data_IF_207407061625
#
_entry.id   IF_207407061625
#
_cell.length_a   1.000
_cell.length_b   1.000
_cell.length_c   1.000
_cell.angle_alpha   90.00
_cell.angle_beta   90.00
_cell.angle_gamma   90.00
#
_symmetry.space_group_name_H-M   'P 1'
#
loop_
_entity.id
_entity.type
_entity.pdbx_description
1 polymer ?
#
# COMPACT_ATOMS: atom_id res chain seq x y z
N UNK A 1 -7.65 4.30 -10.86
CA UNK A 1 -8.00 5.35 -9.54
C UNK A 1 -9.01 5.03 -8.75
N UNK A 2 -8.25 5.03 -7.35
CA UNK A 2 -9.27 4.77 -6.30
C UNK A 2 -9.46 5.62 -4.89
N UNK A 3 -10.74 6.38 -4.18
CA UNK A 3 -10.90 7.09 -3.14
C UNK A 3 -11.39 6.34 -2.28
N UNK A 4 -10.40 6.97 -1.21
CA UNK A 4 -10.58 5.86 0.44
C UNK A 4 -10.67 7.86 1.35
N UNK A 5 -11.83 7.52 2.07
CA UNK A 5 -12.10 7.60 3.46
C UNK A 5 -11.50 6.73 4.28
N UNK A 6 -10.87 7.33 5.35
CA UNK A 6 -9.59 6.53 6.10
C UNK A 6 -10.45 7.24 7.45
N UNK A 7 -11.21 6.49 8.66
CA UNK A 7 -11.42 6.91 9.69
C UNK A 7 -10.43 7.24 10.42
N UNK A 8 -10.61 7.88 11.79
CA UNK A 8 -9.24 7.61 12.73
C UNK A 8 -8.83 6.48 13.45
N UNK A 9 -7.39 6.37 13.23
CA UNK A 9 -6.93 5.05 13.81
C UNK A 9 -7.13 3.87 12.68
N UNK A 10 -7.37 4.08 11.34
CA UNK A 10 -7.43 2.77 10.59
C UNK A 10 -6.76 3.41 9.45
N UNK A 11 -6.23 1.86 8.99
CA UNK A 11 -5.48 2.02 8.02
C UNK A 11 -6.25 2.38 6.37
N UNK A 12 -5.71 1.91 5.31
CA UNK A 12 -6.55 1.48 4.13
C UNK A 12 -6.61 0.15 3.91
N UNK A 13 -5.09 -0.70 3.99
CA UNK A 13 -4.68 -1.65 3.94
C UNK A 13 -3.32 -2.45 4.80
N UNK A 14 -3.08 -3.65 4.81
CA UNK A 14 -1.82 -3.85 4.80
C UNK A 14 -0.81 -3.54 4.91
N UNK A 15 0.43 -3.54 5.46
CA UNK A 15 1.70 -3.25 4.52
C UNK A 15 1.96 -3.75 3.70
N UNK A 16 2.31 -3.07 2.22
CA UNK A 16 2.75 -4.19 1.23
C UNK A 16 3.47 -3.47 0.72
N UNK A 17 4.07 -4.01 -0.88
CA UNK A 17 4.29 -3.85 -1.64
C UNK A 17 4.29 -4.42 -3.15
N UNK A 18 4.20 -3.45 -4.41
CA UNK A 18 4.14 -4.60 -5.77
C UNK A 18 5.20 -4.73 -6.47
N UNK A 19 5.11 -5.77 -6.68
CA UNK A 19 6.14 -6.46 -8.32
C UNK A 19 6.09 -5.56 -9.25
N UNK A 20 4.78 -5.44 -9.78
CA UNK A 20 4.34 -5.16 -10.62
C UNK A 20 4.07 -3.60 -11.20
N UNK A 21 3.18 -3.57 -9.96
CA UNK A 21 2.61 -2.02 -10.36
C UNK A 21 2.83 -1.16 -9.20
N UNK A 22 3.46 0.54 -9.85
CA UNK A 22 3.82 1.57 -8.95
C UNK A 22 2.75 2.14 -8.69
N UNK A 23 2.62 2.84 -7.61
CA UNK A 23 1.34 3.05 -6.60
C UNK A 23 1.42 4.33 -6.43
N UNK A 24 0.91 5.53 -6.39
CA UNK A 24 0.93 6.87 -6.12
C UNK A 24 -0.43 7.08 -5.06
N UNK A 25 0.23 7.81 -4.09
CA UNK A 25 -1.05 8.63 -2.95
C UNK A 25 -1.01 10.38 -3.27
N UNK A 26 -2.47 10.41 -3.15
CA UNK A 26 -2.59 11.74 -3.54
C UNK A 26 -3.17 12.54 -2.00
N UNK A 27 -2.64 13.05 -0.81
CA UNK A 27 -3.65 13.51 -0.02
C UNK A 27 -4.67 14.55 -0.35
N UNK A 28 -6.04 13.95 0.05
CA UNK A 28 -7.20 14.90 -1.08
C UNK A 28 -7.42 16.23 0.79
N UNK A 29 -7.86 15.57 1.96
CA UNK A 29 -8.44 15.92 3.00
C UNK A 29 -7.75 15.58 4.12
N UNK A 30 -7.16 16.17 5.14
CA UNK A 30 -6.72 16.09 6.46
C UNK A 30 -5.13 15.70 6.32
N UNK A 31 -4.44 15.06 7.25
CA UNK A 31 -2.87 14.89 7.22
C UNK A 31 -2.71 13.41 7.16
N UNK A 32 -2.91 12.63 6.01
CA UNK A 32 -2.40 11.30 5.93
C UNK A 32 -1.34 10.95 6.57
N UNK A 33 -0.95 9.68 6.90
CA UNK A 33 0.19 9.73 7.42
C UNK A 33 0.67 7.92 7.02
N UNK A 34 1.97 7.82 6.04
CA UNK A 34 2.13 6.86 5.17
C UNK A 34 3.39 6.11 6.08
N UNK A 35 3.48 5.23 6.35
CA UNK A 35 4.41 4.21 6.41
C UNK A 35 5.07 3.64 4.98
N UNK A 36 7.00 3.88 5.87
CA UNK A 36 7.19 3.38 4.65
C UNK A 36 8.90 2.83 4.87
N UNK A 37 9.94 2.00 4.17
CA UNK A 37 11.09 1.31 4.93
C UNK A 37 12.06 2.58 5.69
N UNK A 38 11.83 3.58 5.58
CA UNK A 38 12.84 4.54 6.11
C UNK A 38 12.25 5.37 7.06
N UNK A 39 10.53 5.37 7.42
CA UNK A 39 10.12 5.38 8.72
C UNK A 39 8.91 6.08 8.60
N UNK A 40 8.02 6.80 8.50
CA UNK A 40 7.23 7.89 8.57
C UNK A 40 6.93 8.57 8.00
N UNK A 41 6.04 9.21 7.33
CA UNK A 41 5.81 10.45 6.43
C UNK A 41 4.42 11.25 7.21
N UNK A 42 4.31 12.37 6.75
CA UNK A 42 3.11 12.92 6.96
C UNK A 42 2.93 13.75 5.47
N UNK A 43 1.63 13.52 5.12
CA UNK A 43 1.37 14.39 3.66
C UNK A 43 0.09 15.45 4.09
N UNK A 44 -0.12 16.60 4.06
CA UNK A 44 -0.89 17.51 3.61
C UNK A 44 -1.70 17.35 2.08
N UNK A 45 -2.66 18.19 2.80
CA UNK A 45 -3.46 18.51 0.88
C UNK A 45 -3.08 18.68 -0.09
N UNK A 46 -3.09 17.84 -1.05
CA UNK A 46 -2.17 18.30 -2.27
C UNK A 46 -0.69 17.87 -2.41
N UNK A 47 -0.23 17.20 -1.39
CA UNK A 47 0.68 16.51 -1.86
C UNK A 47 0.89 15.21 -2.49
N UNK A 48 1.72 14.63 -2.91
CA UNK A 48 1.67 13.65 -3.53
C UNK A 48 3.11 12.51 -3.22
N UNK A 49 2.92 11.44 -3.09
CA UNK A 49 3.80 10.38 -2.92
C UNK A 49 3.83 8.96 -3.85
N UNK A 50 4.95 8.74 -3.85
CA UNK A 50 4.89 7.76 -5.29
C UNK A 50 6.11 6.90 -4.48
N UNK A 51 5.22 5.02 -4.55
CA UNK A 51 5.74 3.74 -4.28
C UNK A 51 5.99 2.97 -5.55
N UNK A 52 7.58 3.39 -5.59
CA UNK A 52 7.99 2.63 -6.93
C UNK A 52 7.89 0.80 -6.62
N UNK A 53 7.76 0.27 -7.59
CA UNK A 53 7.84 -1.65 -7.53
C UNK A 53 9.17 -2.00 -6.63
N UNK A 54 8.76 -3.22 -6.13
CA UNK A 54 9.69 -3.81 -4.83
C UNK A 54 9.50 -3.44 -3.78
N UNK A 55 10.41 -3.63 -2.67
CA UNK A 55 10.82 -3.84 -1.49
C UNK A 55 10.89 -2.02 -1.01
N UNK A 56 11.58 -1.67 -1.65
CA UNK A 56 11.99 -0.06 -1.61
C UNK A 56 10.31 1.02 -1.70
N UNK A 57 9.38 0.53 -2.27
CA UNK A 57 8.22 0.89 -2.43
C UNK A 57 7.45 0.61 -1.37
N UNK A 58 7.44 -0.37 -0.15
CA UNK A 58 6.75 -0.74 0.68
C UNK A 58 5.76 0.38 1.45
N UNK A 59 4.77 0.48 1.64
CA UNK A 59 4.07 1.26 2.31
C UNK A 59 2.73 0.89 3.05
N UNK A 60 2.55 1.61 3.61
CA UNK A 60 0.93 1.59 4.41
C UNK A 60 0.50 3.10 4.47
N UNK A 61 -0.74 3.59 4.23
CA UNK A 61 -1.25 4.85 4.38
C UNK A 61 -2.22 4.17 5.71
N UNK A 62 -2.05 5.35 6.59
CA UNK A 62 -2.92 5.01 7.79
C UNK A 62 -3.82 6.58 7.74
N UNK A 63 -4.62 6.78 9.11
CA UNK A 63 -5.07 8.00 9.78
C UNK A 63 -4.43 7.87 11.03
N UNK A 64 -3.19 8.84 11.51
CA UNK A 64 -2.89 8.82 13.00
C UNK A 64 -3.58 10.14 13.51
N UNK A 65 -4.91 10.55 13.07
CA UNK A 65 -5.64 11.71 13.66
C UNK A 65 -6.72 11.63 14.40
N UNK A 66 -7.71 12.42 15.01
CA UNK A 66 -8.53 12.31 15.68
C UNK A 66 -9.68 12.84 15.03
N UNK A 67 -9.98 13.08 13.51
CA UNK A 67 -10.49 13.07 12.18
C UNK A 67 -10.48 12.56 11.08
N UNK A 68 -11.65 12.32 10.20
CA UNK A 68 -11.57 12.19 9.22
C UNK A 68 -10.21 12.17 8.06
N UNK A 69 -9.65 11.43 7.83
CA UNK A 69 -8.47 11.86 5.70
C UNK A 69 -8.92 11.39 4.64
N UNK A 70 -8.96 11.93 3.57
CA UNK A 70 -9.41 11.73 2.44
C UNK A 70 -7.94 11.15 1.54
N UNK A 71 -7.77 10.24 1.33
CA UNK A 71 -6.91 9.98 0.05
C UNK A 71 -7.01 9.19 -1.40
N UNK A 72 -6.84 9.80 -2.70
CA UNK A 72 -6.29 8.93 -3.76
C UNK A 72 -5.53 8.36 -3.85
N UNK A 73 -5.62 6.79 -4.87
CA UNK A 73 -4.65 6.25 -4.81
C UNK A 73 -4.66 5.91 -6.71
N UNK A 74 -3.52 5.71 -6.94
CA UNK A 74 -3.18 5.69 -7.97
C UNK A 74 -2.55 4.53 -8.65
N UNK A 75 -2.83 3.44 -9.38
CA UNK A 75 -1.80 2.48 -9.94
C UNK A 75 -1.95 2.23 -11.16
N UNK A 76 -0.77 1.62 -11.70
CA UNK A 76 -0.48 1.10 -13.33
C UNK A 76 -1.29 0.26 -13.41
N UNK A 77 -1.44 -0.53 -12.99
CA UNK A 77 -3.05 -1.63 -13.07
C UNK A 77 -2.94 -2.31 -14.11
N UNK A 78 -1.33 -3.13 -14.51
CA UNK A 78 -0.82 -3.77 -15.25
C UNK A 78 -2.25 -5.30 -15.53
N UNK A 79 -2.09 -5.61 -16.68
CA UNK A 79 -2.65 -7.17 -16.51
C UNK A 79 -2.46 -8.19 -15.31
N UNK A 80 -1.46 -7.61 -15.05
CA UNK A 80 -1.01 -8.93 -13.76
C UNK A 80 -0.40 -8.36 -12.64
N UNK A 81 -0.78 -8.36 -11.59
CA UNK A 81 -0.62 -7.57 -10.18
C UNK A 81 0.11 -8.44 -9.24
N UNK A 82 1.69 -8.45 -8.79
CA UNK A 82 1.75 -9.29 -8.11
C UNK A 82 1.89 -8.38 -6.28
N UNK A 83 1.31 -8.85 -5.04
CA UNK A 83 1.32 -7.73 -3.97
C UNK A 83 2.16 -8.83 -2.89
N UNK A 84 3.54 -8.06 -2.15
CA UNK A 84 3.89 -9.16 -1.12
C UNK A 84 3.07 -8.01 0.15
N UNK A 85 2.36 -8.94 1.00
CA UNK A 85 2.49 -8.56 2.20
C UNK A 85 2.78 -8.87 3.35
N UNK A 86 3.57 -8.02 4.00
CA UNK A 86 5.07 -8.11 4.75
C UNK A 86 4.67 -8.66 5.78
N UNK A 87 3.70 -8.70 6.51
CA UNK A 87 3.19 -8.58 7.97
C UNK A 87 1.98 -9.79 8.20
N UNK A 88 1.51 -10.22 7.19
CA UNK A 88 0.56 -11.15 6.67
C UNK A 88 0.97 -12.51 6.33
N UNK A 89 2.45 -12.41 5.68
CA UNK A 89 3.45 -13.56 5.28
C UNK A 89 2.58 -13.94 4.11
N UNK A 90 1.65 -13.43 3.49
CA UNK A 90 1.03 -13.45 2.02
C UNK A 90 1.52 -12.83 0.84
N UNK A 91 1.27 -13.40 -0.38
CA UNK A 91 1.29 -13.02 -1.86
C UNK A 91 0.24 -13.13 -2.15
N UNK A 92 -0.38 -11.70 -2.64
CA UNK A 92 -1.67 -11.77 -3.47
C UNK A 92 -0.80 -11.59 -4.94
N UNK A 93 -1.88 -12.05 -6.25
CA UNK A 93 -1.57 -12.31 -7.83
C UNK A 93 -3.39 -12.10 -8.12
N UNK A 94 -2.74 -10.59 -8.85
CA UNK A 94 -4.72 -10.28 -9.99
C UNK A 94 -3.45 -10.69 -11.22
N UNK A 95 -4.72 -11.26 -12.14
CA UNK A 95 -4.50 -12.13 -13.48
C UNK A 95 -6.14 -11.97 -14.24
N UNK A 96 -5.94 -10.61 -14.60
CA UNK A 96 -7.05 -10.21 -15.28
C UNK A 96 -8.56 -10.22 -13.93
N UNK A 97 -9.38 -10.31 -14.06
CA UNK A 97 -10.53 -10.51 -13.17
C UNK A 97 -10.32 -11.51 -12.13
N UNK A 98 -9.06 -12.33 -12.02
CA UNK A 98 -9.19 -13.38 -11.09
C UNK A 98 -7.82 -12.72 -9.99
N UNK A 99 -8.33 -13.38 -8.74
CA UNK A 99 -7.45 -12.72 -7.37
C UNK A 99 -6.73 -14.03 -6.57
N UNK A 100 -5.99 -14.56 -6.60
CA UNK A 100 -4.95 -15.75 -5.74
C UNK A 100 -4.74 -14.75 -4.46
N UNK A 101 -4.68 -15.82 -3.14
CA UNK A 101 -3.70 -15.18 -2.47
C UNK A 101 -3.07 -16.52 -1.69
N UNK A 102 -1.72 -16.75 -1.93
CA UNK A 102 -1.00 -17.22 -1.39
C UNK A 102 0.05 -17.10 -0.15
N UNK A 103 0.56 -18.39 1.30
CA UNK A 103 0.92 -18.43 1.77
C UNK A 103 2.56 -17.99 1.51
N UNK A 104 3.04 -17.32 1.82
CA UNK A 104 4.60 -17.16 1.67
C UNK A 104 5.49 -18.59 1.66
N UNK A 105 6.09 -19.20 1.15
CA UNK A 105 6.73 -20.24 1.51
C UNK A 105 7.76 -19.79 2.60
N UNK A 106 7.99 -20.33 4.29
CA UNK A 106 8.80 -19.83 4.82
C UNK A 106 10.33 -20.25 4.34
N UNK A 107 11.33 -19.22 4.36
CA UNK A 107 12.64 -19.34 3.72
C UNK A 107 12.97 -21.06 3.92
N UNK A 108 13.80 -21.91 3.34
CA UNK A 108 13.81 -22.75 3.11
C UNK A 108 15.38 -22.46 4.05
N UNK A 109 15.25 -23.31 5.66
CA UNK A 109 16.45 -23.16 6.02
C UNK A 109 17.02 -24.16 5.68
N UNK A 110 17.71 -24.38 4.89
CA UNK A 110 18.48 -25.39 3.47
C UNK A 110 20.12 -24.53 3.72
N UNK A 111 21.08 -25.25 4.38
CA UNK A 111 22.59 -25.53 4.17
C UNK A 111 23.60 -24.24 4.69
#
# INVERSE_FOLDING_TARGET
MSVYDIPPGEPIGPYHFEWTDEEWLIALEGHVTIRTPEGELGLDPGEVVCFPVGSGGAHQARNATDVPVRVAVLSTMNEFGIVEYLEDEQVGIWAGEEHYVLDRPKPHKGG
#
